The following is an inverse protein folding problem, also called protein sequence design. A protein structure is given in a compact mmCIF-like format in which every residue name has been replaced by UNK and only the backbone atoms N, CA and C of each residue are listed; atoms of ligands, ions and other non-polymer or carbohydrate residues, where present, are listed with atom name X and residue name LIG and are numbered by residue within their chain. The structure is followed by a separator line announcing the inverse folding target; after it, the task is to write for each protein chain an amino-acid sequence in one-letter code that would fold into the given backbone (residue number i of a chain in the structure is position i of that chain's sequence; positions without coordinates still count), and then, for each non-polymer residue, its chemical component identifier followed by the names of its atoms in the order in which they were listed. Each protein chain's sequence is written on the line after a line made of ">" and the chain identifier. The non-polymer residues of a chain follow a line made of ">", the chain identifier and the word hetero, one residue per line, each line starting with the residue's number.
data_IF_764105219726
#
_entry.id   IF_764105219726
#
_cell.length_a   1.000
_cell.length_b   1.000
_cell.length_c   1.000
_cell.angle_alpha   90.00
_cell.angle_beta   90.00
_cell.angle_gamma   90.00
#
_symmetry.space_group_name_H-M   'P 1'
#
loop_
_entity.id
_entity.type
_entity.pdbx_description
1 polymer ?
#
# COMPACT_ATOMS: atom_id res chain seq x y z
N UNK A 1 -40.48 -15.76 -7.59
CA UNK A 1 -39.10 -15.33 -8.25
C UNK A 1 -37.71 -15.40 -7.35
N UNK A 2 -37.13 -16.75 -6.86
CA UNK A 2 -35.53 -15.58 -5.99
C UNK A 2 -34.45 -15.73 -6.64
N UNK A 3 -34.14 -15.25 -6.93
CA UNK A 3 -32.75 -14.41 -7.56
C UNK A 3 -31.68 -15.09 -6.86
N UNK A 4 -30.96 -16.25 -7.38
CA UNK A 4 -29.78 -16.52 -6.75
C UNK A 4 -28.34 -15.68 -6.61
N UNK A 5 -27.83 -15.95 -5.44
CA UNK A 5 -26.99 -14.45 -5.25
C UNK A 5 -26.09 -15.38 -5.58
N UNK A 6 -25.69 -15.17 -7.47
CA UNK A 6 -24.18 -15.36 -7.94
C UNK A 6 -23.20 -15.20 -7.25
N UNK A 7 -22.33 -16.24 -6.69
CA UNK A 7 -21.02 -16.34 -6.48
C UNK A 7 -20.34 -14.90 -7.45
N UNK A 8 -20.57 -13.92 -6.47
CA UNK A 8 -19.50 -12.76 -6.34
C UNK A 8 -18.08 -13.09 -6.54
N UNK A 9 -17.47 -13.58 -7.59
CA UNK A 9 -15.56 -13.66 -8.06
C UNK A 9 -15.27 -12.58 -6.55
N UNK A 10 -14.42 -13.61 -5.83
CA UNK A 10 -13.75 -12.82 -4.72
C UNK A 10 -12.86 -11.62 -4.72
N UNK A 11 -14.41 -10.59 -4.40
CA UNK A 11 -13.95 -9.48 -4.95
C UNK A 11 -12.12 -8.54 -4.95
N UNK A 12 -11.75 -8.34 -5.94
CA UNK A 12 -10.26 -7.99 -6.26
C UNK A 12 -10.07 -7.07 -4.80
N UNK A 13 -8.92 -7.41 -4.22
CA UNK A 13 -8.29 -6.65 -3.10
C UNK A 13 -7.47 -5.92 -4.22
N UNK A 14 -7.71 -4.47 -4.14
CA UNK A 14 -7.45 -3.45 -4.34
C UNK A 14 -6.33 -3.00 -3.04
N UNK A 15 -5.05 -2.52 -3.43
CA UNK A 15 -4.33 -2.04 -2.12
C UNK A 15 -4.06 -0.60 -2.66
N UNK A 16 -4.94 0.43 -1.89
CA UNK A 16 -4.86 2.21 -1.97
C UNK A 16 -3.33 1.97 -1.39
N UNK A 17 -2.21 3.05 -1.70
CA UNK A 17 -0.80 3.26 -1.52
C UNK A 17 -1.44 4.85 -1.87
N UNK A 18 -0.73 5.81 0.13
CA UNK A 18 -1.43 6.79 -0.15
C UNK A 18 -0.17 7.39 0.76
N UNK A 19 0.46 8.57 0.88
CA UNK A 19 1.15 9.34 1.44
C UNK A 19 1.29 9.38 3.08
N UNK A 20 0.07 9.78 3.50
CA UNK A 20 -0.20 9.73 4.91
C UNK A 20 -1.93 9.56 4.73
N UNK A 21 -2.67 8.71 5.99
CA UNK A 21 -3.67 9.25 5.89
C UNK A 21 -3.97 9.05 7.42
N UNK A 22 -5.37 9.21 8.02
CA UNK A 22 -6.22 10.01 7.60
C UNK A 22 -5.72 11.68 7.45
N UNK A 23 -5.87 12.21 6.57
CA UNK A 23 -5.48 13.66 6.47
C UNK A 23 -7.07 14.74 6.11
N UNK A 24 -7.17 16.23 6.75
CA UNK A 24 -8.17 16.44 6.68
C UNK A 24 -8.31 17.69 5.34
N UNK A 25 -6.66 17.55 4.61
CA UNK A 25 -6.89 18.17 3.33
C UNK A 25 -7.31 17.26 2.16
N UNK A 26 -7.21 16.26 2.48
CA UNK A 26 -7.48 14.70 1.39
C UNK A 26 -8.40 14.03 1.23
N UNK A 27 -9.65 15.05 1.11
CA UNK A 27 -10.79 14.60 1.23
C UNK A 27 -11.58 13.84 0.17
N UNK A 28 -10.73 13.98 -1.44
CA UNK A 28 -10.60 13.19 -2.65
C UNK A 28 -10.40 11.80 -2.04
N UNK A 29 -9.59 11.47 -1.28
CA UNK A 29 -8.89 9.99 -1.10
C UNK A 29 -9.69 9.55 -0.64
N UNK A 30 -10.41 10.17 0.72
CA UNK A 30 -11.51 9.68 1.68
C UNK A 30 -12.60 9.62 0.78
N UNK A 31 -13.27 10.62 -0.36
CA UNK A 31 -14.43 10.16 -1.22
C UNK A 31 -14.24 8.83 -1.95
N UNK A 32 -13.08 8.50 -2.60
CA UNK A 32 -12.62 7.69 -3.63
C UNK A 32 -12.54 6.31 -2.22
N UNK A 33 -12.23 6.22 -1.65
CA UNK A 33 -12.03 5.09 -0.70
C UNK A 33 -13.54 4.52 -0.35
N UNK A 34 -14.77 5.47 0.34
CA UNK A 34 -16.00 5.64 0.73
C UNK A 34 -17.12 5.09 -0.27
N UNK A 35 -16.58 5.07 -1.85
CA UNK A 35 -17.34 4.93 -3.03
C UNK A 35 -16.78 4.11 -3.17
N UNK A 36 -15.39 3.60 -3.65
CA UNK A 36 -15.22 2.22 -3.65
C UNK A 36 -15.74 0.91 -3.02
N UNK A 37 -15.62 1.20 -1.72
CA UNK A 37 -16.36 0.42 -0.13
C UNK A 37 -17.88 0.16 -0.23
N UNK A 38 -18.46 1.58 -0.85
CA UNK A 38 -19.56 1.44 -1.46
C UNK A 38 -20.56 0.38 -2.36
N UNK A 39 -19.52 0.57 -3.75
CA UNK A 39 -19.40 -0.31 -4.72
C UNK A 39 -19.28 -2.23 -4.39
N UNK A 40 -18.64 -2.22 -3.26
CA UNK A 40 -18.19 -3.44 -2.87
C UNK A 40 -17.03 -3.76 -2.80
N UNK A 41 -15.75 -3.18 -3.42
CA UNK A 41 -14.79 -3.42 -3.44
C UNK A 41 -13.93 -3.89 -2.20
N UNK A 42 -12.90 -4.60 -2.33
CA UNK A 42 -12.32 -4.97 -0.94
C UNK A 42 -11.19 -4.44 -1.27
N UNK A 43 -11.07 -3.60 0.03
CA UNK A 43 -9.70 -2.51 -0.09
C UNK A 43 -8.90 -2.63 1.16
N UNK A 44 -7.52 -2.18 1.10
CA UNK A 44 -6.46 -2.30 1.90
C UNK A 44 -5.87 -0.90 1.82
N UNK A 45 -5.51 -0.39 2.99
CA UNK A 45 -5.03 1.24 2.61
C UNK A 45 -3.36 1.01 3.11
N UNK A 46 -2.68 1.36 2.44
CA UNK A 46 -0.93 1.74 2.80
C UNK A 46 -0.71 3.24 2.42
N UNK A 47 -0.67 3.85 3.90
CA UNK A 47 0.08 5.08 4.31
C UNK A 47 1.34 4.84 4.58
N UNK A 48 2.23 5.63 3.65
CA UNK A 48 3.53 5.40 4.13
C UNK A 48 3.58 6.19 5.66
N UNK A 49 3.14 6.99 6.18
CA UNK A 49 3.16 7.47 7.38
C UNK A 49 1.72 7.99 8.20
N UNK A 50 1.49 7.92 9.39
CA UNK A 50 0.48 8.51 10.07
C UNK A 50 0.20 10.24 10.40
N UNK A 51 -0.18 10.82 9.91
CA UNK A 51 0.17 12.45 10.05
C UNK A 51 -0.17 12.62 11.36
N UNK A 52 -1.39 11.78 12.58
CA UNK A 52 -1.20 12.00 13.47
C UNK A 52 -2.19 13.34 13.67
N UNK A 53 -3.14 14.09 12.33
CA UNK A 53 -4.34 15.40 12.66
C UNK A 53 -5.15 15.15 13.73
N UNK A 54 -4.88 16.38 14.88
CA UNK A 54 -5.61 16.35 15.89
C UNK A 54 -7.23 16.07 15.35
N UNK A 55 -7.57 17.15 14.13
CA UNK A 55 -8.82 17.11 13.68
C UNK A 55 -8.67 16.25 11.83
N UNK A 56 -10.12 15.68 11.64
CA UNK A 56 -10.22 14.60 10.76
C UNK A 56 -11.84 14.90 10.22
N UNK A 57 -11.75 14.59 8.86
CA UNK A 57 -13.28 14.64 8.34
C UNK A 57 -13.98 13.28 9.09
N UNK A 58 -15.32 13.91 9.84
CA UNK A 58 -16.04 12.93 10.51
C UNK A 58 -16.38 11.34 9.57
N UNK A 59 -16.55 11.47 8.36
CA UNK A 59 -16.37 10.58 7.57
C UNK A 59 -15.73 9.43 7.08
N UNK A 60 -14.13 9.63 7.63
CA UNK A 60 -13.25 8.92 8.50
C UNK A 60 -13.84 8.22 9.32
N UNK A 61 -14.60 7.68 10.19
CA UNK A 61 -15.24 7.22 10.93
C UNK A 61 -15.71 6.05 9.91
N UNK A 62 -16.69 5.97 8.69
CA UNK A 62 -17.25 5.05 8.17
C UNK A 62 -16.77 4.48 7.06
N UNK A 63 -14.99 4.67 7.29
CA UNK A 63 -14.35 3.78 6.34
C UNK A 63 -14.08 2.59 6.84
N UNK A 64 -13.84 1.34 6.27
CA UNK A 64 -14.00 -0.53 7.08
C UNK A 64 -12.54 -1.17 6.83
N UNK A 65 -12.13 -0.16 5.50
CA UNK A 65 -10.59 -0.63 4.94
C UNK A 65 -9.59 -0.72 6.16
N UNK A 66 -8.80 -1.72 6.43
CA UNK A 66 -7.66 -1.82 7.60
C UNK A 66 -6.42 -0.32 7.12
N UNK A 67 -5.87 -0.07 7.75
CA UNK A 67 -5.10 1.00 7.49
C UNK A 67 -3.64 0.11 7.80
N UNK A 68 -2.98 0.36 7.39
CA UNK A 68 -1.34 -0.31 7.61
C UNK A 68 -0.51 0.48 7.39
N UNK A 69 0.40 1.47 8.56
CA UNK A 69 1.40 2.17 8.26
C UNK A 69 2.90 1.69 8.16
N UNK A 70 3.46 1.87 6.93
CA UNK A 70 4.98 1.45 6.25
C UNK A 70 5.60 2.29 7.39
N UNK A 71 5.77 3.23 7.59
CA UNK A 71 6.48 3.65 8.38
C UNK A 71 6.52 2.87 9.80
N UNK A 72 5.91 2.15 10.36
CA UNK A 72 5.72 1.72 11.36
C UNK A 72 6.01 -0.43 11.10
N UNK A 73 6.23 -0.49 9.70
CA UNK A 73 6.48 -2.27 9.55
C UNK A 73 7.59 -1.97 9.60
N UNK A 74 8.58 -0.96 9.77
CA UNK A 74 10.54 -1.29 10.16
C UNK A 74 10.29 -1.57 11.14
N UNK A 75 10.51 -3.04 11.85
CA UNK A 75 10.93 -3.96 13.13
C UNK A 75 12.59 -3.55 12.95
N UNK A 76 13.02 -4.76 14.01
CA UNK A 76 14.37 -4.91 14.05
C UNK A 76 14.90 -5.43 12.55
N UNK A 77 16.07 -5.04 13.00
CA UNK A 77 17.13 -5.27 12.02
C UNK A 77 16.86 -6.80 11.32
N UNK A 78 16.75 -7.81 12.29
CA UNK A 78 16.82 -9.38 12.13
C UNK A 78 15.15 -9.46 11.04
N UNK A 79 14.11 -9.00 11.56
CA UNK A 79 12.85 -8.95 11.00
C UNK A 79 13.07 -8.59 9.61
N UNK A 80 13.84 -7.04 9.02
CA UNK A 80 14.37 -6.60 7.97
C UNK A 80 15.04 -7.19 7.33
N UNK A 81 16.14 -8.02 7.76
CA UNK A 81 17.09 -9.05 6.71
C UNK A 81 15.82 -9.83 6.29
N UNK A 82 15.14 -10.47 7.75
CA UNK A 82 14.57 -11.48 6.87
C UNK A 82 13.28 -11.22 5.76
N UNK A 83 12.39 -10.15 5.78
CA UNK A 83 11.69 -9.54 4.41
C UNK A 83 12.97 -9.53 3.21
N UNK A 84 13.90 -9.17 3.22
CA UNK A 84 14.51 -8.90 1.87
C UNK A 84 15.05 -10.40 1.61
N UNK A 85 15.59 -11.20 2.74
CA UNK A 85 16.07 -12.53 2.18
C UNK A 85 15.04 -13.50 1.58
N UNK A 86 13.43 -13.54 2.76
CA UNK A 86 12.52 -13.89 1.64
C UNK A 86 11.93 -13.23 0.07
N UNK A 87 11.88 -12.40 -0.31
CA UNK A 87 11.72 -11.40 -1.40
C UNK A 87 12.78 -12.12 -2.46
N UNK A 88 14.60 -12.10 -1.97
CA UNK A 88 14.81 -12.22 -2.72
C UNK A 88 15.02 -14.07 -3.56
N UNK A 89 14.78 -15.18 -2.18
CA UNK A 89 14.92 -16.11 -2.57
C UNK A 89 13.76 -16.71 -3.36
N UNK A 90 12.44 -16.23 -3.14
CA UNK A 90 11.44 -16.22 -4.16
C UNK A 90 11.02 -15.62 -5.76
N UNK A 91 11.78 -14.20 -5.55
CA UNK A 91 11.39 -13.75 -6.93
C UNK A 91 12.70 -12.62 -7.09
N UNK A 92 13.99 -13.09 -7.22
CA UNK A 92 15.28 -12.44 -7.22
C UNK A 92 15.01 -11.64 -8.86
N UNK A 93 14.24 -11.89 -9.89
CA UNK A 93 14.38 -10.86 -10.46
C UNK A 93 13.47 -9.67 -10.15
N UNK A 94 12.57 -9.87 -9.82
CA UNK A 94 11.89 -8.46 -9.55
C UNK A 94 12.57 -8.03 -8.37
N UNK A 95 13.46 -8.15 -7.01
CA UNK A 95 14.14 -7.36 -5.87
C UNK A 95 14.93 -6.81 -7.02
N UNK A 96 15.10 -7.80 -7.75
CA UNK A 96 16.69 -7.03 -9.10
C UNK A 96 16.24 -5.55 -9.05
N UNK A 97 15.18 -5.97 -10.13
CA UNK A 97 14.78 -5.10 -10.83
C UNK A 97 14.18 -3.83 -10.03
N UNK A 98 13.78 -3.76 -9.04
CA UNK A 98 13.17 -2.76 -7.73
C UNK A 98 14.45 -2.21 -7.76
N UNK A 99 15.04 -2.98 -7.03
CA UNK A 99 16.70 -1.80 -6.82
C UNK A 99 17.43 -0.95 -7.69
N UNK A 100 17.46 -1.83 -8.88
CA UNK A 100 17.68 -1.13 -10.18
C UNK A 100 17.09 0.09 -10.27
N UNK A 101 15.05 0.07 -10.37
CA UNK A 101 14.30 1.35 -11.22
C UNK A 101 14.66 2.29 -9.69
N UNK A 102 14.53 2.22 -8.51
CA UNK A 102 15.08 2.88 -7.49
C UNK A 102 16.71 3.47 -7.34
N UNK A 103 17.56 2.68 -7.64
CA UNK A 103 18.88 3.20 -8.04
C UNK A 103 19.08 4.14 -9.16
N UNK A 104 18.21 4.12 -10.61
CA UNK A 104 17.97 4.76 -11.33
C UNK A 104 17.43 6.03 -11.40
N UNK A 105 16.22 6.14 -10.28
CA UNK A 105 15.18 7.27 -9.72
C UNK A 105 15.63 8.49 -9.53
N UNK A 106 16.85 8.93 -9.77
CA UNK A 106 17.43 10.06 -9.29
C UNK A 106 16.53 11.33 -9.01
N UNK A 107 15.58 11.70 -10.09
CA UNK A 107 14.88 12.71 -10.35
C UNK A 107 14.10 12.70 -9.18
N UNK A 108 13.39 11.55 -8.57
CA UNK A 108 12.58 11.36 -7.43
C UNK A 108 12.57 11.61 -6.37
N UNK A 109 14.27 11.81 -6.08
CA UNK A 109 14.62 12.07 -4.95
C UNK A 109 14.18 14.16 -4.92
N UNK A 110 13.92 14.76 -6.03
CA UNK A 110 13.11 16.06 -6.07
C UNK A 110 12.40 16.77 -5.70
N UNK A 111 12.22 17.56 -5.62
CA UNK A 111 10.55 18.47 -5.23
C UNK A 111 9.38 17.76 -3.50
N UNK A 112 8.45 17.75 -4.14
CA UNK A 112 7.93 17.32 -2.95
C UNK A 112 7.70 15.96 -2.34
N UNK A 113 8.31 15.62 -1.31
CA UNK A 113 8.47 14.54 -0.90
C UNK A 113 8.88 14.36 0.80
N UNK A 114 8.25 12.99 1.36
CA UNK A 114 8.21 12.26 2.40
C UNK A 114 9.57 11.34 2.43
N UNK A 115 9.85 10.68 1.77
CA UNK A 115 10.49 9.55 1.37
C UNK A 115 11.32 9.79 0.43
N UNK A 116 12.32 9.68 0.59
CA UNK A 116 13.94 9.01 -0.38
C UNK A 116 13.52 8.18 -1.23
N UNK A 117 14.23 7.97 -2.58
CA UNK A 117 13.76 6.67 -3.25
C UNK A 117 14.39 5.16 -2.44
N UNK A 118 15.48 5.17 -1.66
CA UNK A 118 15.58 4.14 -0.97
C UNK A 118 14.61 4.02 0.26
N UNK A 119 13.98 4.93 0.65
CA UNK A 119 13.28 4.74 1.81
C UNK A 119 11.48 4.30 1.21
N UNK A 120 11.56 4.21 -0.48
CA UNK A 120 10.26 4.02 -0.79
C UNK A 120 10.50 2.61 -0.95
N UNK A 121 12.21 2.11 -1.71
CA UNK A 121 12.34 1.06 -1.86
C UNK A 121 12.42 -0.12 -0.40
N UNK A 122 12.47 0.28 0.62
CA UNK A 122 12.52 -0.23 1.99
C UNK A 122 10.86 -0.54 1.96
N UNK A 123 9.87 0.34 1.94
CA UNK A 123 8.70 0.35 2.50
C UNK A 123 8.01 -0.69 1.22
N UNK A 124 8.70 -0.14 0.22
CA UNK A 124 7.78 -1.49 -1.19
C UNK A 124 8.58 -2.72 -0.35
N UNK A 125 9.67 -2.98 -0.05
CA UNK A 125 10.21 -4.54 0.26
C UNK A 125 9.08 -4.79 1.63
N UNK A 126 8.51 -4.01 2.16
CA UNK A 126 7.92 -4.12 3.79
C UNK A 126 6.34 -4.73 3.04
N UNK A 127 5.89 -3.69 1.89
CA UNK A 127 4.38 -4.02 1.63
C UNK A 127 4.64 -5.13 1.11
N UNK A 128 4.94 -5.63 -0.01
CA UNK A 128 5.75 -7.31 -0.72
C UNK A 128 5.13 -8.07 0.38
N UNK A 129 6.53 -8.08 1.53
CA UNK A 129 5.94 -8.63 2.51
C UNK A 129 4.89 -9.33 2.89
N UNK A 130 4.54 -8.24 3.89
CA UNK A 130 3.06 -8.22 3.95
C UNK A 130 2.15 -8.72 2.89
N UNK A 131 2.07 -8.23 1.88
CA UNK A 131 0.89 -9.00 0.85
C UNK A 131 0.82 -10.65 0.31
N UNK A 132 2.35 -10.96 0.77
CA UNK A 132 2.70 -12.01 0.24
C UNK A 132 2.50 -13.27 1.90
N UNK A 133 2.61 -12.45 2.74
CA UNK A 133 2.25 -12.81 4.01
C UNK A 133 0.73 -13.10 4.28
N UNK A 134 -0.23 -12.07 3.68
CA UNK A 134 -1.80 -12.31 3.98
C UNK A 134 -2.24 -13.02 2.90
N UNK A 135 -1.65 -12.57 1.41
CA UNK A 135 -1.91 -13.87 0.64
C UNK A 135 -1.91 -15.61 1.17
N UNK A 136 -1.05 -16.10 2.01
CA UNK A 136 -0.39 -17.17 2.57
C UNK A 136 -1.71 -17.21 3.66
N UNK A 137 -2.14 -16.36 4.23
CA UNK A 137 -2.76 -16.76 5.69
C UNK A 137 -3.57 -16.66 5.42
N UNK A 138 -4.28 -15.85 4.74
CA UNK A 138 -5.35 -15.63 4.33
C UNK A 138 -6.48 -16.56 3.11
N UNK A 139 -5.06 -16.54 2.22
CA UNK A 139 -5.67 -17.56 0.30
C UNK A 139 -6.27 -16.18 -0.67
N UNK A 140 -6.60 -15.09 0.10
CA UNK A 140 -6.66 -13.62 -0.83
C UNK A 140 -5.74 -13.07 -1.36
N UNK A 141 -5.35 -12.69 -2.50
CA UNK A 141 -4.37 -12.08 -3.16
C UNK A 141 -4.78 -10.87 -2.99
N UNK A 142 -4.00 -9.39 -3.05
CA UNK A 142 -4.30 -7.99 -3.83
C UNK A 142 -3.59 -8.11 -5.16
N UNK A 143 -4.27 -7.50 -5.91
CA UNK A 143 -3.71 -7.67 -7.80
C UNK A 143 -3.53 -6.69 -7.87
N UNK A 144 -4.06 -5.17 -7.44
CA UNK A 144 -4.21 -3.95 -8.24
C UNK A 144 -3.54 -3.10 -6.60
N UNK A 145 -2.78 -2.37 -6.92
CA UNK A 145 -1.82 -1.47 -6.33
C UNK A 145 -2.55 -0.02 -7.07
N UNK A 146 -3.07 0.61 -6.17
CA UNK A 146 -3.83 2.00 -6.69
C UNK A 146 -2.54 3.31 -6.02
N UNK A 147 -1.90 3.69 -6.26
CA UNK A 147 -1.07 5.00 -5.87
C UNK A 147 -1.63 6.09 -6.05
N UNK A 148 -2.13 7.29 -4.91
CA UNK A 148 -2.54 8.56 -5.16
C UNK A 148 -1.18 9.04 -5.36
N UNK A 149 -1.54 10.37 -6.15
CA UNK A 149 -0.60 11.67 -6.78
C UNK A 149 1.10 11.01 -7.24
N UNK A 150 1.53 11.32 -8.07
CA UNK A 150 2.83 11.02 -8.77
C UNK A 150 4.11 11.45 -8.01
N UNK A 151 4.59 10.78 -6.65
CA UNK A 151 5.34 10.91 -5.89
C UNK A 151 5.75 9.62 -5.30
N UNK A 152 6.14 9.59 -3.65
CA UNK A 152 6.58 8.63 -2.62
C UNK A 152 5.42 7.44 -3.31
N UNK A 153 3.70 7.42 -3.27
CA UNK A 153 2.95 5.97 -2.88
C UNK A 153 3.55 5.66 -4.78
N UNK A 154 3.37 6.12 -5.54
CA UNK A 154 3.93 5.63 -6.95
C UNK A 154 4.97 5.32 -6.69
N UNK A 155 6.17 5.53 -6.34
CA UNK A 155 7.54 4.96 -6.06
C UNK A 155 7.38 3.83 -5.36
N UNK A 156 6.74 3.40 -4.36
CA UNK A 156 6.70 2.69 -3.69
C UNK A 156 5.63 1.19 -4.11
N UNK A 157 4.32 1.76 -5.05
CA UNK A 157 3.52 0.90 -5.58
C UNK A 157 4.31 0.29 -6.50
N UNK A 158 5.02 1.16 -7.87
CA UNK A 158 5.88 1.01 -8.72
C UNK A 158 7.58 -0.70 -8.38
N UNK A 159 7.54 -0.10 -7.79
CA UNK A 159 8.43 -1.43 -6.55
C UNK A 159 8.02 -2.50 -5.93
N UNK A 160 7.01 -2.71 -5.82
CA UNK A 160 6.54 -3.54 -4.99
C UNK A 160 5.63 -5.12 -6.25
#
# INVERSE_FOLDING_TARGET
>A
MRTSPLERPASPSVGIVVRSYPRLSQTFILEEIRALERLGVNLQIFAITDPREPVVQSEVADVRAPVFYLDRLDGSLRSSFARHSSLVARSPRRYVNALRCAVGARESDAGYRVASRYQCFLYAVSLAALLERQERTTGHRTRHLHAHFAHDPTMVALLT
#
